data_IF_469194873945
#
_entry.id   IF_469194873945
#
_cell.length_a   1.000
_cell.length_b   1.000
_cell.length_c   1.000
_cell.angle_alpha   90.00
_cell.angle_beta   90.00
_cell.angle_gamma   90.00
#
_symmetry.space_group_name_H-M   'P 1'
#
loop_
_entity.id
_entity.type
_entity.pdbx_description
1 polymer ?
#
# COMPACT_ATOMS: atom_id res chain seq x y z
N UNK A 1 8.03 -37.88 -25.87
CA UNK A 1 7.27 -38.95 -25.24
C UNK A 1 6.87 -39.18 -23.93
N UNK A 2 8.14 -40.39 -23.79
CA UNK A 2 8.37 -41.08 -22.19
C UNK A 2 8.02 -40.16 -21.09
N UNK A 3 9.13 -39.12 -21.42
CA UNK A 3 9.72 -37.69 -19.85
C UNK A 3 8.68 -37.31 -19.81
N UNK A 4 7.28 -36.95 -21.10
CA UNK A 4 6.13 -35.55 -20.57
C UNK A 4 5.26 -36.56 -20.01
N UNK A 5 5.26 -37.94 -20.20
CA UNK A 5 3.76 -39.33 -19.27
C UNK A 5 4.65 -39.02 -18.13
N UNK A 6 5.50 -39.34 -17.64
CA UNK A 6 6.36 -39.73 -16.93
C UNK A 6 6.02 -37.79 -15.61
N UNK A 7 6.23 -36.87 -16.53
CA UNK A 7 6.67 -35.33 -15.34
C UNK A 7 4.95 -35.16 -15.57
N UNK A 8 3.92 -35.89 -15.97
CA UNK A 8 2.74 -36.00 -15.28
C UNK A 8 2.03 -37.07 -14.45
N UNK A 9 2.82 -37.82 -14.37
CA UNK A 9 2.60 -38.80 -13.40
C UNK A 9 2.79 -38.22 -11.80
N UNK A 10 4.17 -37.85 -12.01
CA UNK A 10 4.89 -37.37 -10.86
C UNK A 10 4.05 -35.75 -10.48
N UNK A 11 3.70 -34.88 -11.51
CA UNK A 11 3.20 -33.60 -11.11
C UNK A 11 2.44 -33.84 -10.12
N UNK A 12 1.19 -35.31 -9.85
CA UNK A 12 0.16 -34.97 -9.40
C UNK A 12 0.26 -35.20 -7.69
N UNK A 13 1.61 -35.93 -7.43
CA UNK A 13 2.61 -36.43 -6.25
C UNK A 13 3.00 -35.20 -5.88
N UNK A 14 3.62 -34.36 -6.80
CA UNK A 14 4.92 -33.29 -6.44
C UNK A 14 3.42 -32.13 -5.94
N UNK A 15 2.74 -32.20 -6.92
CA UNK A 15 1.56 -30.96 -6.35
C UNK A 15 0.91 -31.39 -4.87
N UNK A 16 0.52 -32.62 -4.83
CA UNK A 16 0.10 -32.59 -3.49
C UNK A 16 0.92 -32.61 -2.40
N UNK A 17 2.31 -32.92 -2.54
CA UNK A 17 3.36 -32.45 -1.44
C UNK A 17 4.04 -30.77 -1.43
N UNK A 18 3.56 -30.41 -2.76
CA UNK A 18 4.60 -28.67 -2.76
C UNK A 18 3.05 -27.75 -2.56
N UNK A 19 2.11 -28.09 -2.59
CA UNK A 19 1.04 -27.13 -2.51
C UNK A 19 1.00 -26.68 -1.06
N UNK A 20 0.81 -25.54 -0.91
CA UNK A 20 0.46 -24.46 -0.10
C UNK A 20 -0.86 -23.78 -0.55
N UNK A 21 -2.08 -24.15 0.44
CA UNK A 21 -3.15 -23.69 0.55
C UNK A 21 -3.13 -22.22 1.37
N UNK A 22 -3.93 -21.08 0.54
CA UNK A 22 -3.91 -19.48 1.12
C UNK A 22 -4.89 -19.37 1.44
N UNK A 23 -5.92 -19.01 0.50
CA UNK A 23 -7.33 -18.60 0.86
C UNK A 23 -7.93 -19.23 1.09
N UNK A 24 -8.01 -19.81 2.66
CA UNK A 24 -9.27 -20.66 3.15
C UNK A 24 -10.79 -20.07 3.63
N UNK A 25 -10.31 -18.89 3.32
CA UNK A 25 -12.14 -18.06 3.60
C UNK A 25 -12.84 -18.20 2.00
N UNK A 26 -12.45 -18.34 1.12
CA UNK A 26 -13.10 -18.22 -0.40
C UNK A 26 -13.32 -19.83 -0.52
N UNK A 27 -12.79 -20.63 -0.28
CA UNK A 27 -12.50 -22.47 -0.40
C UNK A 27 -12.33 -23.25 0.73
N UNK A 28 -13.11 -24.23 1.12
CA UNK A 28 -12.49 -24.67 2.47
C UNK A 28 -11.29 -25.92 2.43
N UNK A 29 -11.31 -26.62 1.25
CA UNK A 29 -9.59 -27.46 0.83
C UNK A 29 -9.79 -27.31 -0.76
N UNK A 30 -8.04 -27.56 -0.90
CA UNK A 30 -7.54 -27.36 -1.97
C UNK A 30 -8.21 -28.14 -3.10
N UNK A 31 -9.19 -29.20 -2.99
CA UNK A 31 -10.17 -29.84 -3.86
C UNK A 31 -11.05 -29.20 -4.20
N UNK A 32 -11.89 -28.33 -3.24
CA UNK A 32 -12.72 -27.28 -3.52
C UNK A 32 -12.43 -26.44 -4.82
N UNK A 33 -10.89 -26.02 -4.42
CA UNK A 33 -10.73 -24.66 -5.02
C UNK A 33 -10.01 -25.53 -7.09
N UNK A 34 -9.36 -26.64 -6.62
CA UNK A 34 -9.34 -27.07 -7.90
C UNK A 34 -10.25 -27.57 -9.05
N UNK A 35 -11.53 -27.96 -8.21
CA UNK A 35 -12.63 -28.52 -9.23
C UNK A 35 -13.15 -26.77 -9.31
N UNK A 36 -13.06 -25.97 -8.91
CA UNK A 36 -13.15 -24.50 -9.58
C UNK A 36 -12.55 -24.13 -11.19
N UNK A 37 -10.52 -24.19 -10.64
CA UNK A 37 -9.82 -23.85 -11.34
C UNK A 37 -10.28 -24.95 -12.37
N UNK A 38 -10.43 -25.60 -12.18
CA UNK A 38 -10.96 -26.98 -13.65
C UNK A 38 -11.84 -26.54 -14.27
N UNK A 39 -12.56 -25.86 -13.77
CA UNK A 39 -14.05 -25.94 -14.85
C UNK A 39 -14.13 -24.33 -15.46
N UNK A 40 -13.58 -23.44 -14.47
CA UNK A 40 -13.56 -21.86 -15.10
C UNK A 40 -12.22 -21.61 -15.79
N UNK A 41 -11.22 -22.33 -15.52
CA UNK A 41 -9.61 -22.19 -15.55
C UNK A 41 -8.84 -20.98 -14.48
N UNK A 42 -7.65 -21.07 -15.01
CA UNK A 42 -6.96 -20.10 -13.92
C UNK A 42 -5.75 -19.58 -14.31
N UNK A 43 -4.72 -18.95 -13.82
CA UNK A 43 -3.72 -18.64 -13.97
C UNK A 43 -2.45 -19.36 -13.60
N UNK A 44 -1.62 -19.86 -13.63
CA UNK A 44 -0.04 -20.14 -13.45
C UNK A 44 0.84 -19.43 -13.50
N UNK A 45 1.72 -19.28 -13.32
CA UNK A 45 2.43 -18.07 -12.86
C UNK A 45 3.77 -18.79 -12.11
N UNK A 46 5.22 -18.03 -12.30
CA UNK A 46 6.26 -18.07 -11.81
C UNK A 46 6.28 -17.08 -10.91
N UNK A 47 6.48 -18.15 -9.81
CA UNK A 47 6.64 -16.86 -8.15
C UNK A 47 8.39 -16.99 -8.53
N UNK A 48 8.49 -15.50 -8.37
CA UNK A 48 9.91 -14.94 -7.97
C UNK A 48 11.13 -15.79 -7.06
N UNK A 49 12.37 -15.69 -7.64
CA UNK A 49 13.30 -16.74 -6.94
C UNK A 49 13.90 -15.87 -5.62
N UNK A 50 12.78 -15.31 -4.69
CA UNK A 50 13.66 -14.22 -3.81
C UNK A 50 13.09 -14.44 -2.12
N UNK A 51 13.12 -14.57 -1.43
CA UNK A 51 12.70 -14.58 0.33
C UNK A 51 11.94 -13.05 0.68
N UNK A 52 12.49 -12.07 -0.23
CA UNK A 52 12.34 -11.02 0.04
C UNK A 52 11.96 -9.90 -1.61
N UNK A 53 9.80 -10.10 -1.39
CA UNK A 53 9.49 -9.54 -2.38
C UNK A 53 8.41 -7.93 -2.06
N UNK A 54 8.73 -7.49 -2.69
CA UNK A 54 8.12 -6.11 -2.79
C UNK A 54 7.20 -6.05 -3.84
N UNK A 55 5.66 -6.24 -3.81
CA UNK A 55 4.64 -5.99 -4.93
C UNK A 55 3.84 -4.48 -5.05
N UNK A 56 4.18 -3.30 -5.92
CA UNK A 56 3.80 -2.16 -5.80
C UNK A 56 2.81 -1.99 -6.89
N UNK A 57 1.73 -1.17 -6.74
CA UNK A 57 0.45 -0.40 -7.52
C UNK A 57 0.95 1.03 -8.17
N UNK A 58 0.35 1.12 -9.54
CA UNK A 58 0.83 1.86 -10.24
C UNK A 58 -0.55 2.59 -10.72
N UNK A 59 -1.37 3.72 -10.59
CA UNK A 59 -2.63 4.15 -10.87
C UNK A 59 -2.39 4.91 -11.87
N UNK A 60 -2.89 5.18 -12.74
CA UNK A 60 -3.25 5.57 -14.29
C UNK A 60 -4.41 6.06 -14.59
N UNK A 61 -4.59 6.99 -15.41
CA UNK A 61 -5.72 7.21 -16.31
C UNK A 61 -6.08 7.55 -18.14
N UNK A 62 -6.17 6.71 -18.45
CA UNK A 62 -5.55 7.02 -20.17
C UNK A 62 -7.13 7.71 -20.54
N UNK A 63 -7.10 9.34 -20.89
CA UNK A 63 -8.22 10.06 -21.33
C UNK A 63 -8.73 9.32 -22.97
N UNK A 64 -9.67 9.88 -23.12
CA UNK A 64 -10.39 9.34 -24.69
C UNK A 64 -9.46 9.81 -26.04
N UNK A 65 -8.54 10.77 -25.76
CA UNK A 65 -7.64 11.70 -26.48
C UNK A 65 -6.30 10.83 -26.74
N UNK A 66 -6.46 9.78 -25.98
CA UNK A 66 -5.07 9.21 -26.02
C UNK A 66 -4.04 10.06 -24.54
N UNK A 67 -4.29 11.21 -24.14
CA UNK A 67 -3.54 11.32 -23.16
C UNK A 67 -3.18 10.58 -22.09
N UNK A 68 -2.59 9.69 -21.16
CA UNK A 68 -1.93 9.56 -19.76
C UNK A 68 -1.68 10.07 -18.86
N UNK A 69 -1.79 9.99 -17.48
CA UNK A 69 -1.25 10.37 -16.36
C UNK A 69 -1.17 9.15 -15.19
N UNK A 70 -0.25 9.65 -14.59
CA UNK A 70 -0.04 8.66 -13.76
C UNK A 70 -0.82 9.72 -12.32
N UNK A 71 -1.74 8.68 -11.51
CA UNK A 71 -2.50 9.23 -10.43
C UNK A 71 -1.96 9.19 -8.95
N UNK A 72 -1.38 7.67 -8.58
CA UNK A 72 -0.67 7.70 -7.52
C UNK A 72 0.51 6.32 -7.71
N UNK A 73 0.95 6.17 -7.37
CA UNK A 73 1.56 5.21 -6.78
C UNK A 73 2.11 4.31 -5.31
N UNK A 74 2.07 3.11 -4.76
CA UNK A 74 2.34 2.71 -3.42
C UNK A 74 3.32 1.44 -3.54
N UNK A 75 4.04 1.21 -2.62
CA UNK A 75 4.39 -0.09 -2.20
C UNK A 75 3.10 -1.19 -1.48
N UNK A 76 2.67 -1.97 -1.92
CA UNK A 76 1.75 -2.89 -0.90
C UNK A 76 1.94 -3.26 0.17
N UNK A 77 0.67 -2.98 0.72
CA UNK A 77 0.65 -3.76 2.14
C UNK A 77 -0.05 -5.29 2.23
N UNK A 78 0.21 -6.09 3.20
CA UNK A 78 -0.17 -7.74 3.03
C UNK A 78 -0.73 -8.48 3.76
N UNK A 79 -1.36 -7.04 4.89
CA UNK A 79 -1.95 -7.76 6.48
C UNK A 79 -2.45 -9.05 6.55
N UNK A 80 -3.68 -9.49 5.41
CA UNK A 80 -4.46 -10.82 5.96
C UNK A 80 -3.60 -11.51 4.81
N UNK A 81 -2.97 -11.38 3.65
CA UNK A 81 -2.43 -12.40 2.65
C UNK A 81 -1.19 -12.07 2.04
N UNK A 82 -0.46 -12.78 1.70
CA UNK A 82 0.98 -12.23 0.78
C UNK A 82 0.70 -12.02 -0.31
N UNK A 83 -0.59 -12.42 -0.87
CA UNK A 83 -1.35 -12.64 -2.45
C UNK A 83 -2.21 -11.57 -2.74
N UNK A 84 -2.57 -10.59 -1.61
CA UNK A 84 -3.71 -9.58 -1.81
C UNK A 84 -3.24 -8.21 -1.26
N UNK A 85 -3.46 -6.70 -2.23
CA UNK A 85 -3.23 -5.95 -1.21
C UNK A 85 -3.99 -5.55 -0.23
N UNK A 86 -3.94 -5.06 1.17
CA UNK A 86 -4.61 -4.80 2.40
C UNK A 86 -4.97 -3.23 1.95
N UNK A 87 -3.60 -2.57 1.85
CA UNK A 87 -3.07 -0.83 1.84
C UNK A 87 -2.11 -0.77 0.85
N UNK A 88 -1.58 0.48 0.77
CA UNK A 88 -0.74 1.15 0.27
C UNK A 88 -0.08 1.95 1.28
N UNK A 89 1.42 1.89 1.07
CA UNK A 89 2.27 2.97 1.22
C UNK A 89 2.85 3.53 0.10
N UNK A 90 2.27 4.69 0.32
CA UNK A 90 2.26 5.95 -0.90
C UNK A 90 3.14 7.30 -0.26
N UNK A 91 3.84 7.58 -1.52
CA UNK A 91 4.09 6.95 -2.95
C UNK A 91 4.59 6.18 -2.90
N UNK A 92 5.39 5.27 -3.83
CA UNK A 92 6.06 3.85 -3.76
C UNK A 92 7.95 4.42 -3.67
N UNK A 93 8.29 3.55 -3.11
CA UNK A 93 9.81 3.58 -2.41
C UNK A 93 10.46 2.47 -3.17
N UNK A 94 9.85 1.45 -3.37
CA UNK A 94 10.75 0.36 -3.45
C UNK A 94 11.16 -0.09 -5.08
N UNK A 95 11.39 1.04 -5.75
CA UNK A 95 11.75 0.13 -7.78
C UNK A 95 11.99 1.62 -8.17
N UNK A 96 12.75 2.07 -8.88
CA UNK A 96 13.70 2.51 -9.58
C UNK A 96 12.56 3.20 -10.31
N UNK A 97 11.94 4.48 -10.25
CA UNK A 97 10.69 5.26 -11.30
C UNK A 97 11.00 5.24 -12.91
N UNK A 98 11.93 5.62 -13.18
CA UNK A 98 12.26 5.57 -14.73
C UNK A 98 11.52 4.27 -15.52
N UNK A 99 12.25 2.94 -14.57
CA UNK A 99 11.89 1.77 -14.76
C UNK A 99 10.09 1.64 -14.88
N UNK A 100 9.42 1.97 -13.71
CA UNK A 100 8.45 2.14 -14.10
C UNK A 100 7.20 2.95 -15.04
N UNK A 101 7.94 3.93 -15.37
CA UNK A 101 7.51 4.73 -15.95
C UNK A 101 7.65 4.35 -17.73
N UNK A 102 8.26 3.60 -17.51
CA UNK A 102 9.08 2.93 -19.06
C UNK A 102 7.70 1.49 -19.27
N UNK A 103 7.69 0.92 -18.44
CA UNK A 103 6.60 0.04 -18.33
C UNK A 103 5.23 0.38 -18.63
N UNK A 104 4.59 1.30 -17.55
CA UNK A 104 3.28 2.09 -17.20
C UNK A 104 3.24 2.74 -19.48
N UNK A 105 4.28 3.15 -19.86
CA UNK A 105 4.34 4.14 -20.90
C UNK A 105 3.84 2.99 -22.02
N UNK A 106 4.83 1.67 -21.98
CA UNK A 106 4.69 1.04 -22.86
C UNK A 106 3.06 -0.02 -23.24
N UNK A 107 2.84 -0.06 -21.10
CA UNK A 107 1.43 -0.83 -21.33
C UNK A 107 0.24 0.48 -22.02
N UNK A 108 0.35 1.62 -21.38
CA UNK A 108 -0.53 2.42 -21.99
C UNK A 108 -0.61 2.70 -23.45
N UNK A 109 0.15 2.27 -24.67
CA UNK A 109 0.16 2.28 -25.77
C UNK A 109 0.02 0.94 -26.20
N UNK A 110 -0.48 -0.18 -25.81
CA UNK A 110 -0.98 -1.14 -25.99
C UNK A 110 -2.57 -1.01 -25.29
N UNK A 111 -3.27 -0.54 -24.57
CA UNK A 111 -4.47 -0.66 -23.98
C UNK A 111 -4.85 0.64 -25.15
N UNK A 112 -3.83 1.57 -25.43
CA UNK A 112 -4.90 2.61 -26.46
C UNK A 112 -4.67 1.90 -28.02
N UNK A 113 -4.25 1.36 -28.48
CA UNK A 113 -4.08 0.23 -29.68
C UNK A 113 -5.27 -0.54 -29.38
N UNK A 114 -6.39 -1.37 -28.30
CA UNK A 114 -7.11 -1.65 -28.13
C UNK A 114 -8.18 -0.94 -27.67
N UNK A 115 -8.30 0.22 -27.18
CA UNK A 115 -9.58 0.91 -27.08
C UNK A 115 -9.72 1.36 -25.75
N UNK A 116 -8.92 0.56 -24.92
CA UNK A 116 -8.87 0.76 -23.19
C UNK A 116 -8.59 2.16 -22.52
N UNK A 117 -9.94 2.56 -22.26
CA UNK A 117 -9.37 3.89 -21.57
C UNK A 117 -9.96 4.17 -20.03
N UNK A 118 -9.52 5.29 -19.29
CA UNK A 118 -10.31 5.58 -17.98
C UNK A 118 -9.28 5.10 -17.30
N UNK A 119 -9.31 4.51 -15.67
CA UNK A 119 -8.39 4.23 -14.64
C UNK A 119 -8.26 3.17 -15.00
N UNK A 120 -7.01 2.45 -14.58
CA UNK A 120 -6.13 1.29 -14.93
C UNK A 120 -5.33 1.55 -13.66
N UNK A 121 -5.28 0.42 -12.71
CA UNK A 121 -4.21 -0.34 -11.75
C UNK A 121 -3.43 -1.23 -12.40
N UNK A 122 -1.59 -0.66 -12.43
CA UNK A 122 -0.65 -1.97 -13.27
C UNK A 122 0.03 -2.23 -11.62
N UNK A 123 -0.26 -3.30 -11.44
CA UNK A 123 0.27 -4.26 -10.17
C UNK A 123 2.16 -4.76 -10.71
N UNK A 124 3.07 -4.42 -10.01
CA UNK A 124 4.35 -4.74 -10.09
C UNK A 124 4.59 -5.72 -8.87
N UNK A 125 5.67 -6.21 -9.46
CA UNK A 125 6.52 -6.79 -7.95
C UNK A 125 8.14 -6.51 -7.98
N UNK A 126 8.97 -6.39 -7.55
CA UNK A 126 9.95 -6.46 -7.16
C UNK A 126 11.01 -6.83 -5.71
N UNK A 127 12.62 -7.49 -6.36
CA UNK A 127 12.79 -8.47 -5.98
C UNK A 127 14.41 -8.56 -6.17
N UNK A 128 15.38 -8.97 -5.35
CA UNK A 128 16.43 -9.18 -5.84
C UNK A 128 17.05 -10.45 -6.09
N UNK A 129 17.41 -10.70 -7.28
CA UNK A 129 18.03 -11.85 -7.66
C UNK A 129 18.76 -12.64 -7.31
N UNK A 130 19.14 -13.80 -6.35
CA UNK A 130 20.06 -14.46 -5.62
C UNK A 130 21.47 -14.63 -6.75
N UNK A 131 20.81 -15.33 -7.91
CA UNK A 131 22.39 -15.26 -8.96
C UNK A 131 22.73 -13.97 -9.64
N UNK A 132 22.15 -13.28 -9.79
CA UNK A 132 22.88 -12.06 -10.76
C UNK A 132 22.94 -10.75 -9.39
N UNK A 133 22.39 -10.56 -8.39
CA UNK A 133 22.81 -9.92 -7.11
C UNK A 133 21.89 -8.47 -7.66
N UNK A 134 21.13 -7.99 -8.87
CA UNK A 134 20.06 -7.03 -9.45
C UNK A 134 18.81 -7.18 -9.30
N UNK A 135 18.14 -5.74 -8.92
CA UNK A 135 17.17 -5.85 -8.49
C UNK A 135 16.02 -5.78 -9.93
N UNK A 136 15.37 -7.14 -10.24
CA UNK A 136 14.29 -7.08 -10.86
C UNK A 136 13.05 -6.82 -10.76
N UNK A 137 12.50 -6.37 -11.62
CA UNK A 137 10.63 -5.40 -11.61
C UNK A 137 10.48 -6.62 -12.65
N UNK A 138 8.88 -7.06 -12.33
CA UNK A 138 7.68 -7.92 -13.05
C UNK A 138 6.78 -7.65 -13.25
N UNK A 139 5.69 -7.21 -14.48
CA UNK A 139 4.47 -7.04 -14.45
C UNK A 139 4.07 -8.26 -13.65
N UNK A 140 2.77 -7.94 -13.00
CA UNK A 140 1.96 -8.90 -12.84
C UNK A 140 0.63 -9.50 -13.39
N UNK A 141 -0.07 -8.16 -12.92
CA UNK A 141 -1.37 -7.56 -13.09
C UNK A 141 -1.62 -6.44 -13.45
N UNK A 142 -2.79 -6.21 -14.21
CA UNK A 142 -3.85 -4.71 -14.58
C UNK A 142 -4.82 -4.96 -14.46
N UNK A 143 -5.60 -4.30 -13.82
CA UNK A 143 -6.84 -4.46 -13.49
C UNK A 143 -8.01 -3.16 -13.85
N UNK A 144 -8.71 -3.04 -14.84
CA UNK A 144 -9.04 -1.86 -15.01
C UNK A 144 -10.49 -1.21 -14.10
N UNK A 145 -10.26 0.16 -14.06
CA UNK A 145 -11.68 0.65 -13.36
C UNK A 145 -11.08 1.60 -12.18
N UNK A 146 -11.83 2.15 -11.75
CA UNK A 146 -11.56 3.10 -10.31
C UNK A 146 -11.59 2.59 -8.94
N UNK A 147 -10.36 2.66 -8.77
CA UNK A 147 -9.97 1.75 -8.25
C UNK A 147 -10.08 2.39 -6.35
N UNK A 148 -10.26 2.05 -5.19
CA UNK A 148 -9.45 2.36 -4.20
C UNK A 148 -8.29 2.94 -4.04
N UNK A 149 -7.21 2.28 -3.97
CA UNK A 149 -5.66 3.06 -3.89
C UNK A 149 -6.32 4.66 -4.91
N UNK A 150 -7.14 5.16 -6.15
CA UNK A 150 -6.81 6.10 -6.67
C UNK A 150 -7.65 7.28 -5.65
N UNK A 151 -9.06 6.47 -5.28
CA UNK A 151 -9.85 7.26 -4.28
C UNK A 151 -8.73 7.92 -2.82
N UNK A 152 -8.11 6.94 -2.13
CA UNK A 152 -7.54 7.72 -1.17
C UNK A 152 -5.85 8.68 -0.93
N UNK A 153 -5.92 8.50 -2.45
CA UNK A 153 -4.55 9.45 -2.49
C UNK A 153 -5.04 10.50 -3.12
N UNK A 154 -6.46 10.76 -3.69
CA UNK A 154 -7.41 11.73 -3.86
C UNK A 154 -7.80 12.56 -2.83
N UNK A 155 -8.10 11.73 -2.04
CA UNK A 155 -8.30 12.43 -0.16
C UNK A 155 -7.35 13.08 0.33
N UNK A 156 -6.02 11.90 0.36
CA UNK A 156 -4.45 12.91 0.49
C UNK A 156 -4.67 13.96 -0.02
N UNK A 157 -4.53 13.92 -1.62
CA UNK A 157 -4.22 15.47 -2.02
C UNK A 157 -4.85 16.69 -1.87
N UNK A 158 -6.49 16.13 -1.35
CA UNK A 158 -7.30 17.35 -1.39
C UNK A 158 -7.21 18.18 -0.06
N UNK A 159 -6.74 16.67 1.23
CA UNK A 159 -6.53 17.71 2.46
C UNK A 159 -4.93 18.31 2.68
N UNK A 160 -4.45 17.87 2.20
CA UNK A 160 -2.77 18.10 2.24
C UNK A 160 -2.71 19.61 0.82
N UNK A 161 -3.42 19.48 0.04
CA UNK A 161 -3.56 20.17 -0.96
C UNK A 161 -2.12 19.72 -1.83
N UNK A 162 -1.68 18.77 -1.64
CA UNK A 162 -0.07 17.98 -1.94
C UNK A 162 -0.04 17.99 -3.79
N UNK A 163 1.01 17.80 -3.94
CA UNK A 163 1.61 16.72 -5.94
C UNK A 163 2.35 15.60 -5.25
N UNK A 164 1.29 14.88 -6.52
CA UNK A 164 2.18 13.83 -6.69
C UNK A 164 3.05 14.25 -8.58
N UNK A 165 4.33 13.86 -7.78
CA UNK A 165 4.96 13.48 -9.33
C UNK A 165 5.12 12.54 -9.58
N UNK A 166 4.42 12.17 -11.01
CA UNK A 166 4.88 10.76 -11.70
C UNK A 166 6.06 10.60 -12.17
N UNK A 167 6.96 11.41 -12.17
CA UNK A 167 8.14 11.13 -12.72
C UNK A 167 9.30 10.89 -11.99
N UNK A 168 9.23 11.35 -10.54
CA UNK A 168 9.91 10.68 -9.31
C UNK A 168 9.15 9.87 -8.17
N UNK A 169 7.78 9.91 -8.85
CA UNK A 169 6.91 9.14 -7.87
C UNK A 169 6.97 9.55 -6.32
N UNK A 170 6.98 11.05 -6.46
CA UNK A 170 6.85 11.64 -5.01
C UNK A 170 5.80 12.66 -4.69
N UNK A 171 5.48 12.58 -2.89
CA UNK A 171 4.57 13.24 -2.86
C UNK A 171 4.79 14.62 -2.18
N UNK A 172 4.57 15.94 -2.29
CA UNK A 172 5.04 16.87 -2.26
C UNK A 172 3.65 18.06 -1.73
N UNK A 173 4.25 18.50 -0.35
CA UNK A 173 3.15 19.07 0.33
C UNK A 173 3.42 20.61 0.39
N UNK A 174 2.94 21.76 -0.19
CA UNK A 174 3.54 23.15 0.45
C UNK A 174 3.25 23.62 1.93
N UNK A 175 3.98 24.14 2.01
CA UNK A 175 3.90 24.80 3.56
C UNK A 175 4.18 26.34 3.81
N UNK A 176 3.28 26.85 4.66
CA UNK A 176 3.94 28.39 4.85
C UNK A 176 4.43 28.17 6.11
N UNK A 177 6.01 29.02 6.14
CA UNK A 177 6.86 29.04 7.54
C UNK A 177 7.39 30.32 8.14
N UNK A 178 6.64 30.52 9.03
CA UNK A 178 7.39 31.57 9.65
C UNK A 178 8.69 32.12 9.64
N UNK A 179 8.95 32.92 9.08
CA UNK A 179 10.58 33.84 8.89
C UNK A 179 10.99 33.78 10.48
N UNK A 180 11.54 32.87 11.34
CA UNK A 180 12.67 33.73 12.55
C UNK A 180 13.05 35.06 12.30
N UNK A 181 12.28 36.08 12.78
CA UNK A 181 12.51 37.33 12.82
C UNK A 181 14.35 37.42 14.05
N UNK A 182 15.35 37.57 13.24
CA UNK A 182 16.01 37.98 13.99
C UNK A 182 15.84 39.44 14.86
N UNK A 183 15.67 39.24 15.98
CA UNK A 183 15.72 40.14 17.11
C UNK A 183 15.16 41.70 16.49
N UNK A 184 15.09 42.36 15.67
CA UNK A 184 14.01 43.56 14.90
C UNK A 184 13.29 44.00 15.19
N UNK A 185 12.43 44.12 15.94
CA UNK A 185 11.67 45.34 16.90
C UNK A 185 10.93 46.30 15.82
N UNK A 186 10.33 45.68 14.41
CA UNK A 186 9.53 46.53 13.46
C UNK A 186 8.14 46.28 13.64
N UNK A 187 7.11 47.07 13.92
CA UNK A 187 5.86 46.37 13.42
C UNK A 187 4.92 46.35 12.22
N UNK A 188 6.04 45.73 11.48
CA UNK A 188 5.52 44.82 10.41
C UNK A 188 4.92 43.73 9.99
N UNK A 189 3.92 43.26 9.20
CA UNK A 189 3.69 42.00 9.20
C UNK A 189 4.03 41.11 9.30
N UNK A 190 3.57 39.67 9.60
CA UNK A 190 4.28 38.73 9.67
C UNK A 190 4.91 37.99 8.24
N UNK A 191 6.51 37.89 7.91
CA UNK A 191 6.53 37.22 6.75
C UNK A 191 6.48 35.68 6.74
N UNK A 192 6.43 35.07 5.57
CA UNK A 192 5.89 33.38 5.49
C UNK A 192 6.93 33.02 4.50
N UNK A 193 7.90 32.31 4.25
CA UNK A 193 8.71 31.69 3.49
C UNK A 193 7.49 30.06 3.11
N UNK A 194 7.50 29.72 1.58
CA UNK A 194 6.47 28.52 1.24
C UNK A 194 7.72 27.58 1.30
N UNK A 195 7.70 26.84 1.77
CA UNK A 195 8.87 25.37 1.76
C UNK A 195 7.70 24.31 1.27
N UNK A 196 8.66 23.31 0.25
CA UNK A 196 8.16 22.23 -0.29
C UNK A 196 8.25 21.02 1.04
N UNK A 197 8.00 20.03 1.26
CA UNK A 197 8.58 19.02 1.99
C UNK A 197 7.90 17.57 1.87
N UNK A 198 8.51 16.88 1.62
CA UNK A 198 8.04 15.35 1.02
C UNK A 198 6.95 14.96 2.31
N UNK A 199 6.23 14.44 1.90
CA UNK A 199 4.79 13.57 2.51
C UNK A 199 5.32 12.26 2.15
N UNK A 200 4.45 11.22 2.95
CA UNK A 200 4.50 9.82 2.97
C UNK A 200 3.09 9.87 3.03
N UNK A 201 2.60 8.49 3.00
CA UNK A 201 1.46 8.48 3.82
C UNK A 201 0.43 6.47 3.74
N UNK A 202 0.13 6.03 4.80
CA UNK A 202 -0.33 4.85 4.64
C UNK A 202 -2.48 5.17 4.24
N UNK A 203 -2.46 4.26 3.66
CA UNK A 203 -3.65 4.41 3.38
C UNK A 203 -4.47 2.80 3.10
N UNK A 204 -5.57 2.56 3.66
CA UNK A 204 -6.03 2.07 3.59
C UNK A 204 -7.54 1.71 3.87
N UNK A 205 -8.81 1.15 3.20
CA UNK A 205 -10.01 0.66 2.87
C UNK A 205 -10.64 -0.22 3.41
N UNK A 206 -9.45 -1.48 3.94
CA UNK A 206 -9.72 -2.84 4.39
C UNK A 206 -10.11 -2.92 6.39
N UNK A 207 -9.96 -1.98 6.66
CA UNK A 207 -9.90 -2.17 8.20
C UNK A 207 -11.05 -2.79 8.60
N UNK A 208 -11.15 -4.17 9.43
CA UNK A 208 -12.64 -4.60 9.81
C UNK A 208 -12.38 -4.64 11.03
N UNK A 209 -13.30 -4.41 11.79
CA UNK A 209 -13.57 -4.87 13.48
C UNK A 209 -14.91 -4.93 13.46
N UNK A 210 -15.39 -5.99 13.91
CA UNK A 210 -16.79 -6.17 14.65
C UNK A 210 -17.32 -5.45 15.21
N UNK A 211 -16.82 -4.85 16.84
CA UNK A 211 -17.68 -3.85 17.47
C UNK A 211 -17.51 -2.43 16.63
N UNK A 212 -17.30 -1.92 15.61
CA UNK A 212 -17.56 -0.79 15.05
C UNK A 212 -19.23 -0.98 14.36
N UNK A 213 -19.43 -1.46 13.87
CA UNK A 213 -20.99 -2.07 14.27
C UNK A 213 -21.57 -1.15 15.07
N UNK A 214 -21.12 -1.09 16.59
CA UNK A 214 -22.35 -1.09 17.99
C UNK A 214 -21.46 0.21 18.24
N UNK A 215 -20.76 1.20 17.89
CA UNK A 215 -19.71 2.01 18.22
C UNK A 215 -20.14 3.40 17.46
N UNK A 216 -21.12 4.24 18.06
CA UNK A 216 -21.34 5.45 17.28
C UNK A 216 -19.91 6.53 17.32
N UNK A 217 -20.18 6.93 15.86
CA UNK A 217 -18.76 7.37 15.22
C UNK A 217 -18.38 8.66 16.30
N UNK A 218 -19.23 9.48 17.11
CA UNK A 218 -19.32 10.50 18.18
C UNK A 218 -18.11 10.31 19.02
N UNK A 219 -18.28 8.44 19.65
CA UNK A 219 -17.27 7.95 20.34
C UNK A 219 -16.15 7.57 20.15
N UNK A 220 -16.34 7.19 18.53
CA UNK A 220 -15.04 6.40 17.86
C UNK A 220 -13.75 7.80 18.21
N UNK A 221 -14.63 8.83 17.75
CA UNK A 221 -13.71 9.76 17.13
C UNK A 221 -13.55 10.68 18.75
N UNK A 222 -14.36 10.61 19.85
CA UNK A 222 -13.30 10.85 20.94
C UNK A 222 -12.35 10.29 21.81
N UNK A 223 -12.35 8.63 21.05
CA UNK A 223 -11.29 8.08 21.77
C UNK A 223 -10.53 8.44 20.83
N UNK A 224 -9.96 8.13 19.78
CA UNK A 224 -9.20 9.00 18.69
C UNK A 224 -8.36 10.38 19.16
N UNK A 225 -9.52 11.02 19.44
CA UNK A 225 -8.58 12.59 20.04
C UNK A 225 -8.03 12.68 21.43
N UNK A 226 -8.79 11.83 22.49
CA UNK A 226 -7.98 11.51 23.56
C UNK A 226 -6.61 10.61 23.21
N UNK A 227 -6.32 10.04 22.63
CA UNK A 227 -4.95 9.21 22.13
C UNK A 227 -4.23 10.27 21.17
N UNK A 228 -5.03 11.39 20.80
CA UNK A 228 -3.64 12.42 20.04
C UNK A 228 -3.87 11.61 18.49
N UNK A 229 -5.31 11.14 18.24
CA UNK A 229 -5.04 10.23 16.89
C UNK A 229 -5.78 11.18 16.14
N UNK A 230 -5.09 12.10 15.04
CA UNK A 230 -6.04 13.41 14.41
C UNK A 230 -5.31 13.87 13.34
N UNK A 231 -5.98 14.66 12.28
CA UNK A 231 -5.03 15.38 11.64
C UNK A 231 -4.63 16.63 12.07
N UNK A 232 -3.05 17.74 12.03
CA UNK A 232 -3.23 18.77 12.08
C UNK A 232 -2.99 19.42 10.79
N UNK A 233 -4.25 20.47 10.36
CA UNK A 233 -4.52 21.03 9.30
C UNK A 233 -3.17 22.26 9.18
N UNK A 234 -2.97 22.59 10.16
CA UNK A 234 -1.31 23.24 9.89
C UNK A 234 -0.22 22.66 9.50
N UNK A 235 -0.22 21.84 10.10
CA UNK A 235 0.90 20.88 9.67
C UNK A 235 0.62 19.88 8.06
N UNK A 236 -0.37 19.49 7.88
CA UNK A 236 -0.86 18.53 6.91
C UNK A 236 -0.37 17.35 7.19
N UNK A 237 -0.24 16.74 8.48
CA UNK A 237 -0.03 15.35 9.04
C UNK A 237 -0.73 15.01 9.72
N UNK A 238 -0.59 13.76 9.93
CA UNK A 238 -1.23 13.05 10.92
C UNK A 238 -2.46 12.26 10.28
N UNK A 239 -3.64 11.62 11.22
CA UNK A 239 -4.43 10.55 10.73
C UNK A 239 -5.91 11.42 10.54
N UNK A 240 -6.46 11.10 9.11
CA UNK A 240 -7.94 11.06 8.88
C UNK A 240 -8.55 9.79 8.53
N UNK A 241 -9.69 9.46 8.54
CA UNK A 241 -10.55 8.26 8.66
C UNK A 241 -11.37 8.50 7.52
N UNK A 242 -11.80 7.54 6.42
CA UNK A 242 -12.58 7.29 5.71
C UNK A 242 -13.71 6.60 5.98
N UNK A 243 -15.03 6.94 6.33
CA UNK A 243 -16.09 6.22 6.94
C UNK A 243 -16.75 5.45 5.73
N UNK A 244 -17.24 4.34 6.08
CA UNK A 244 -18.07 3.78 4.82
C UNK A 244 -19.30 3.27 5.48
N UNK A 245 -20.59 3.39 4.24
CA UNK A 245 -21.75 3.16 5.05
C UNK A 245 -21.88 1.52 4.39
N UNK A 246 -21.38 0.76 4.97
CA UNK A 246 -21.56 -0.63 4.75
C UNK A 246 -23.15 -0.97 5.91
N UNK A 247 -23.74 -2.08 5.30
CA UNK A 247 -24.78 -2.40 6.14
C UNK A 247 -24.43 -2.93 7.55
N UNK A 248 -23.22 -3.34 8.05
CA UNK A 248 -22.84 -3.69 8.75
C UNK A 248 -22.10 -2.64 9.62
N UNK A 249 -21.74 -1.36 9.25
CA UNK A 249 -20.38 -0.50 9.78
C UNK A 249 -19.34 -0.89 10.44
N UNK A 250 -19.02 -2.41 9.97
CA UNK A 250 -17.43 -2.97 10.29
C UNK A 250 -16.30 -2.59 9.58
N UNK A 251 -16.46 -1.80 8.92
CA UNK A 251 -15.17 -0.83 8.15
C UNK A 251 -15.29 0.21 8.21
N UNK A 252 -13.49 0.46 8.21
CA UNK A 252 -13.57 1.96 8.38
C UNK A 252 -12.06 1.92 7.22
N UNK A 253 -11.98 3.17 6.80
CA UNK A 253 -10.18 3.31 6.17
C UNK A 253 -9.94 4.50 7.21
N UNK A 254 -8.54 4.15 6.86
CA UNK A 254 -7.46 5.08 7.84
C UNK A 254 -6.72 5.97 7.04
N UNK A 255 -6.35 6.82 6.55
CA UNK A 255 -5.04 7.58 6.09
C UNK A 255 -4.69 8.19 7.02
N UNK A 256 -2.86 7.69 7.52
CA UNK A 256 -2.09 8.38 8.30
C UNK A 256 -0.84 9.27 7.51
N UNK A 257 -0.35 10.18 7.59
CA UNK A 257 0.53 10.95 7.03
C UNK A 257 1.58 11.97 7.66
N UNK A 258 2.90 11.78 7.79
CA UNK A 258 4.02 12.17 8.03
C UNK A 258 4.91 12.71 7.29
N UNK A 259 6.37 12.78 7.80
CA UNK A 259 7.16 13.48 7.12
C UNK A 259 8.07 12.23 6.01
N UNK A 260 8.32 11.11 6.82
CA UNK A 260 9.68 10.01 6.52
C UNK A 260 8.10 8.95 6.45
N UNK A 261 8.35 7.71 5.46
CA UNK A 261 7.94 6.28 5.30
C UNK A 261 7.46 5.94 7.18
N UNK A 262 9.00 5.86 7.85
CA UNK A 262 9.39 4.78 8.76
C UNK A 262 8.51 5.72 9.25
N UNK A 263 8.21 7.17 10.43
CA UNK A 263 7.66 7.56 11.31
C UNK A 263 5.77 7.48 11.02
N UNK A 264 5.91 7.01 9.34
CA UNK A 264 4.16 6.88 8.82
C UNK A 264 3.82 5.49 9.21
N UNK A 265 4.76 4.49 8.96
CA UNK A 265 4.49 3.09 8.90
C UNK A 265 3.99 3.24 10.92
N UNK A 266 4.88 3.85 11.39
CA UNK A 266 5.13 3.31 12.74
C UNK A 266 3.80 4.52 13.33
N UNK A 267 3.39 5.29 13.13
CA UNK A 267 2.33 5.90 13.43
C UNK A 267 0.97 5.17 13.31
N UNK A 268 0.99 5.02 11.98
CA UNK A 268 0.05 4.23 11.68
C UNK A 268 -0.45 2.86 12.61
N UNK A 269 0.60 1.96 12.59
CA UNK A 269 0.81 0.69 13.23
C UNK A 269 0.16 0.98 14.98
N UNK A 270 0.86 1.86 15.52
CA UNK A 270 0.92 2.68 16.79
C UNK A 270 -0.43 3.23 17.19
N UNK A 271 -1.17 3.40 16.25
CA UNK A 271 -2.85 4.27 16.34
C UNK A 271 -3.71 2.91 15.84
N UNK A 272 -3.31 2.13 15.10
CA UNK A 272 -4.19 1.22 14.81
C UNK A 272 -4.74 -0.05 16.06
N UNK A 273 -3.22 0.22 17.04
CA UNK A 273 -3.16 -0.70 18.05
C UNK A 273 -3.89 0.21 19.16
N UNK A 274 -3.65 0.90 19.57
CA UNK A 274 -4.34 2.09 20.19
C UNK A 274 -6.24 1.94 19.89
N UNK A 275 -6.52 2.13 18.99
CA UNK A 275 -7.91 1.66 18.71
C UNK A 275 -8.10 0.41 18.98
N UNK A 276 -7.27 -0.31 18.38
CA UNK A 276 -8.12 -1.86 18.62
C UNK A 276 -7.78 -2.10 19.98
N UNK A 277 -7.33 -1.69 21.01
CA UNK A 277 -7.40 -2.15 22.52
C UNK A 277 -8.66 -0.97 23.00
N UNK A 278 -8.85 -0.23 22.54
CA UNK A 278 -9.93 0.44 23.20
C UNK A 278 -11.26 0.20 22.49
N UNK A 279 -11.78 -0.62 21.57
CA UNK A 279 -12.91 -1.29 21.17
C UNK A 279 -12.56 -2.39 21.35
N UNK A 280 -11.70 -3.42 21.65
CA UNK A 280 -11.74 -4.81 21.99
C UNK A 280 -12.12 -5.05 23.35
N UNK A 281 -13.18 -5.73 23.66
CA UNK A 281 -13.46 -6.63 24.79
C UNK A 281 -12.45 -7.44 24.79
N UNK A 282 -11.96 -8.31 26.36
CA UNK A 282 -10.71 -9.02 26.80
C UNK A 282 -11.14 -9.80 26.18
N UNK A 283 -12.84 -10.64 25.50
CA UNK A 283 -13.45 -11.69 25.33
C UNK A 283 -13.44 -12.47 23.92
N UNK A 284 -12.86 -11.04 23.25
CA UNK A 284 -13.27 -10.84 21.32
C UNK A 284 -12.10 -10.78 20.26
N UNK A 285 -10.89 -11.46 20.36
CA UNK A 285 -9.32 -11.27 19.49
C UNK A 285 -9.60 -11.45 18.21
N UNK A 286 -10.57 -12.51 17.73
CA UNK A 286 -10.82 -13.27 16.35
C UNK A 286 -11.83 -11.87 15.49
N UNK A 287 -12.24 -10.64 15.81
CA UNK A 287 -12.72 -9.92 15.56
C UNK A 287 -12.80 -8.70 14.66
N UNK A 288 -10.75 -8.84 14.39
CA UNK A 288 -10.54 -7.44 13.86
C UNK A 288 -9.48 -8.30 12.59
N UNK A 289 -9.02 -7.39 11.76
CA UNK A 289 -8.09 -7.67 10.97
C UNK A 289 -6.88 -6.59 11.43
N UNK A 290 -7.07 -5.59 12.26
CA UNK A 290 -6.27 -4.49 12.78
C UNK A 290 -4.57 -4.70 13.10
N UNK A 291 -4.68 -6.23 14.17
CA UNK A 291 -3.41 -6.78 14.35
C UNK A 291 -2.68 -7.33 13.37
N UNK A 292 -3.09 -7.72 11.98
CA UNK A 292 -2.30 -8.61 11.09
C UNK A 292 -1.63 -7.32 10.25
N UNK A 293 -2.66 -6.24 10.34
CA UNK A 293 -2.30 -4.91 9.64
C UNK A 293 -0.99 -4.66 10.77
N UNK A 294 -0.97 -4.08 11.87
CA UNK A 294 0.33 -3.90 12.87
C UNK A 294 1.39 -4.80 12.87
N UNK A 295 1.30 -6.07 12.56
CA UNK A 295 2.57 -7.33 12.70
C UNK A 295 2.87 -7.10 11.30
N UNK A 296 2.39 -6.90 10.03
CA UNK A 296 2.64 -6.58 8.74
C UNK A 296 3.25 -5.14 8.42
N UNK A 297 3.03 -4.66 9.10
CA UNK A 297 4.00 -3.26 9.10
C UNK A 297 5.12 -3.10 10.08
N UNK A 298 5.15 -3.74 11.12
CA UNK A 298 6.28 -4.20 12.33
C UNK A 298 7.25 -5.02 11.83
N UNK A 299 6.93 -6.08 10.78
CA UNK A 299 7.73 -6.42 9.81
C UNK A 299 8.22 -5.78 8.82
N UNK A 300 7.65 -5.14 7.96
CA UNK A 300 8.29 -4.11 7.31
C UNK A 300 9.40 -3.03 8.32
N UNK A 301 9.50 -2.50 8.74
CA UNK A 301 9.81 -1.76 10.25
C UNK A 301 10.91 -2.59 10.32
N UNK A 302 11.14 -3.82 10.47
CA UNK A 302 11.93 -4.86 11.00
C UNK A 302 13.18 -4.81 9.55
N UNK A 303 12.56 -5.44 8.42
CA UNK A 303 13.28 -5.31 7.64
C UNK A 303 13.97 -4.11 7.19
N UNK A 304 13.42 -2.92 6.84
CA UNK A 304 14.03 -1.79 7.24
C UNK A 304 15.56 -1.61 7.72
N UNK A 305 15.28 -1.98 9.05
CA UNK A 305 16.37 -1.68 9.91
C UNK A 305 17.05 -2.79 9.79
N UNK A 306 17.64 -3.99 9.46
CA UNK A 306 18.85 -4.77 9.22
C UNK A 306 19.14 -4.60 7.63
N UNK A 307 18.33 -3.68 6.77
CA UNK A 307 18.87 -3.37 5.21
C UNK A 307 19.89 -1.64 5.30
N UNK A 308 19.56 -0.85 6.24
CA UNK A 308 19.89 0.11 6.62
C UNK A 308 21.39 -0.39 7.29
N UNK A 309 21.78 -1.09 8.31
CA UNK A 309 22.63 -1.52 9.21
C UNK A 309 23.53 -2.33 8.26
N UNK A 310 23.39 -3.38 7.38
CA UNK A 310 24.10 -3.75 6.02
C UNK A 310 24.46 -2.89 5.22
N UNK A 311 24.25 -1.84 4.72
CA UNK A 311 24.26 -0.56 3.71
C UNK A 311 25.50 -0.24 4.32
N UNK A 312 25.49 0.35 6.10
CA UNK A 312 26.14 1.20 6.57
C UNK A 312 27.76 0.54 6.64
N UNK A 313 27.67 -1.42 7.73
CA UNK A 313 28.76 -2.03 7.77
C UNK A 313 29.94 -1.76 6.56
N UNK A 314 29.20 -2.09 5.00
CA UNK A 314 29.10 -2.09 3.64
C UNK A 314 30.25 -0.86 3.43
N UNK A 315 30.20 0.41 3.66
CA UNK A 315 29.91 1.91 3.40
C UNK A 315 31.34 2.05 4.55
N UNK A 316 31.91 1.24 5.32
CA UNK A 316 32.68 2.03 6.13
C UNK A 316 34.13 0.70 5.92
N UNK A 317 33.58 -0.43 5.25
CA UNK A 317 34.91 -0.96 4.29
C UNK A 317 35.80 -0.74 3.19
N UNK A 318 35.31 0.51 2.66
CA UNK A 318 35.73 0.99 1.45
C UNK A 318 36.78 2.13 1.39
#
# INVERSE_FOLDING_TARGET
KQSYAQILCELSDVLDKHTIYINKSQFNSWQEYLKVFLSEGGIIEAYPPSNSVTSITVCLSIEPDGHYSLVCSGDQLHAESQFSCWGLSFPQTSADSNRLNTYCSSIVEQCQQRNIYGYIDIDFITFIDIKTKQQNLWVIDLSIGYSEHISLSRVMQYITTGKFNPQMHSFTVKMKQLKQRLRNWQNGAPEYTIVEKNRYGILSSKLYHRNLSNLHYSIFFQICRTHGVGFDIREKQGTIFTLYECDHHEHIGMITISDTLKTTLSNFACYLNTIYQEITPADMQDSSNFILAVNDIENILGITQETNSNVSLNSSTS
#
